data_IF_702401540893
#
_entry.id   IF_702401540893
#
_cell.length_a   1.000
_cell.length_b   1.000
_cell.length_c   1.000
_cell.angle_alpha   90.00
_cell.angle_beta   90.00
_cell.angle_gamma   90.00
#
_symmetry.space_group_name_H-M   'P 1'
#
loop_
_entity.id
_entity.type
_entity.pdbx_description
1 polymer ?
#
# COMPACT_ATOMS: atom_id res chain seq x y z
N UNK A 1 -62.83 6.36 19.22
CA UNK A 1 -64.11 5.45 18.64
C UNK A 1 -63.61 4.42 17.44
N UNK A 2 -63.57 3.27 17.80
CA UNK A 2 -63.28 1.34 17.45
C UNK A 2 -64.53 1.62 15.83
N UNK A 3 -64.16 0.95 14.87
CA UNK A 3 -64.78 0.24 13.87
C UNK A 3 -63.77 -0.34 13.26
N UNK A 4 -63.87 -1.59 13.82
CA UNK A 4 -63.28 -2.70 12.78
C UNK A 4 -64.57 -3.10 11.62
N UNK A 5 -64.04 -4.29 10.99
CA UNK A 5 -65.01 -5.50 9.89
C UNK A 5 -64.87 -4.36 8.66
N UNK A 6 -64.33 -5.62 7.99
CA UNK A 6 -64.01 -6.64 7.19
C UNK A 6 -65.47 -6.98 6.42
N UNK A 7 -65.39 -7.54 4.67
CA UNK A 7 -65.92 -8.44 4.19
C UNK A 7 -65.79 -8.00 2.75
N UNK A 8 -64.85 -8.55 2.09
CA UNK A 8 -65.53 -10.42 1.59
C UNK A 8 -66.66 -10.37 0.26
N UNK A 9 -66.14 -11.22 -0.77
CA UNK A 9 -67.21 -11.42 -2.07
C UNK A 9 -67.37 -10.62 -3.27
N UNK A 10 -67.68 -10.84 -4.88
CA UNK A 10 -67.29 -12.28 -5.33
C UNK A 10 -67.86 -11.95 -6.61
N UNK A 11 -66.84 -12.69 -7.27
CA UNK A 11 -67.87 -13.28 -8.54
C UNK A 11 -68.20 -12.20 -9.81
N UNK A 12 -67.90 -12.35 -11.28
CA UNK A 12 -68.60 -12.58 -12.19
C UNK A 12 -68.35 -12.12 -13.28
N UNK A 13 -67.72 -12.55 -14.29
CA UNK A 13 -68.17 -12.82 -15.94
C UNK A 13 -69.34 -11.59 -16.64
N UNK A 14 -68.36 -10.75 -17.83
CA UNK A 14 -69.47 -10.37 -18.76
C UNK A 14 -68.27 -10.25 -20.08
N UNK A 15 -68.81 -10.79 -21.27
CA UNK A 15 -67.42 -10.31 -22.29
C UNK A 15 -67.94 -9.00 -23.19
N UNK A 16 -66.96 -8.66 -24.20
CA UNK A 16 -67.25 -7.97 -25.19
C UNK A 16 -65.48 -7.80 -26.01
N UNK A 17 -65.09 -8.86 -26.86
CA UNK A 17 -65.43 -8.84 -28.53
C UNK A 17 -64.70 -7.20 -28.97
N UNK A 18 -63.69 -7.89 -29.75
CA UNK A 18 -63.14 -6.93 -31.16
C UNK A 18 -61.89 -6.70 -30.90
N UNK A 19 -61.12 -5.90 -31.79
CA UNK A 19 -60.61 -6.94 -32.87
C UNK A 19 -59.10 -6.10 -33.12
N UNK A 20 -57.86 -7.26 -33.78
CA UNK A 20 -57.10 -6.40 -34.81
C UNK A 20 -56.04 -5.49 -33.97
N UNK A 21 -54.96 -5.53 -33.97
CA UNK A 21 -54.08 -5.78 -35.67
C UNK A 21 -52.42 -6.70 -34.81
N UNK A 22 -51.83 -7.17 -36.00
CA UNK A 22 -50.39 -6.54 -36.44
C UNK A 22 -49.73 -7.64 -37.11
N UNK A 23 -49.35 -8.02 -38.06
CA UNK A 23 -48.44 -9.22 -38.83
C UNK A 23 -46.86 -9.17 -37.63
N UNK A 24 -46.69 -10.57 -38.03
CA UNK A 24 -45.66 -10.85 -37.38
C UNK A 24 -44.51 -10.44 -38.72
N UNK A 25 -43.46 -9.86 -38.55
CA UNK A 25 -42.20 -9.39 -39.66
C UNK A 25 -41.48 -10.31 -39.13
N UNK A 26 -41.19 -11.19 -40.09
CA UNK A 26 -39.85 -11.62 -40.38
C UNK A 26 -38.88 -10.94 -40.21
N UNK A 27 -37.90 -11.23 -39.24
CA UNK A 27 -36.78 -10.43 -39.05
C UNK A 27 -35.87 -10.99 -38.92
N UNK A 28 -34.48 -11.31 -39.70
CA UNK A 28 -33.39 -12.11 -39.79
C UNK A 28 -32.50 -12.16 -38.24
N UNK A 29 -32.24 -12.82 -37.82
CA UNK A 29 -31.16 -12.62 -36.08
C UNK A 29 -30.31 -11.74 -36.24
N UNK A 30 -30.14 -10.84 -36.08
CA UNK A 30 -28.93 -9.40 -35.49
C UNK A 30 -28.34 -10.45 -34.89
N UNK A 31 -27.60 -10.80 -35.64
CA UNK A 31 -25.64 -11.27 -35.17
C UNK A 31 -25.74 -10.17 -33.82
N UNK A 32 -25.64 -10.03 -32.83
CA UNK A 32 -25.34 -9.40 -31.59
C UNK A 32 -23.93 -9.06 -32.30
N UNK A 33 -23.24 -8.23 -32.50
CA UNK A 33 -21.90 -7.59 -32.48
C UNK A 33 -21.69 -7.18 -30.85
N UNK A 34 -20.82 -8.09 -30.02
CA UNK A 34 -20.57 -7.99 -29.29
C UNK A 34 -19.51 -6.80 -29.26
N UNK A 35 -19.89 -5.91 -28.17
CA UNK A 35 -19.10 -4.58 -27.87
C UNK A 35 -17.92 -4.59 -27.86
N UNK A 36 -16.58 -4.72 -28.44
CA UNK A 36 -14.99 -5.15 -27.73
C UNK A 36 -15.18 -4.59 -26.06
N UNK A 37 -14.77 -5.56 -25.36
CA UNK A 37 -14.85 -5.05 -23.90
C UNK A 37 -13.86 -3.94 -23.77
N UNK A 38 -14.35 -2.45 -23.20
CA UNK A 38 -13.95 -1.28 -23.03
C UNK A 38 -12.55 -1.61 -22.21
N UNK A 39 -11.23 -0.66 -23.16
CA UNK A 39 -10.20 -0.93 -22.18
C UNK A 39 -10.37 -0.76 -20.51
N UNK A 40 -9.66 -1.59 -20.00
CA UNK A 40 -9.28 -1.36 -18.88
C UNK A 40 -9.09 -0.16 -18.13
N UNK A 41 -9.41 0.01 -17.08
CA UNK A 41 -8.96 1.52 -16.72
C UNK A 41 -7.10 1.63 -16.33
N UNK A 42 -6.47 2.28 -17.16
CA UNK A 42 -4.89 2.25 -16.97
C UNK A 42 -4.55 2.37 -15.70
N UNK A 43 -4.05 1.40 -15.42
CA UNK A 43 -3.57 0.79 -14.01
C UNK A 43 -2.12 2.16 -13.38
N UNK A 44 -2.83 3.08 -12.61
CA UNK A 44 -1.94 3.94 -12.09
C UNK A 44 -0.47 3.20 -11.73
N UNK A 45 0.82 3.85 -12.58
CA UNK A 45 1.92 3.42 -12.39
C UNK A 45 2.13 3.02 -11.04
N UNK A 46 2.30 3.86 -9.99
CA UNK A 46 2.66 3.85 -8.63
C UNK A 46 1.97 3.28 -7.35
N UNK A 47 0.28 3.52 -8.18
CA UNK A 47 -0.80 2.92 -6.84
C UNK A 47 -1.42 1.95 -7.11
N UNK A 48 -1.37 0.87 -6.22
CA UNK A 48 -2.59 -0.16 -6.51
C UNK A 48 -4.01 0.45 -6.36
N UNK A 49 -5.10 -0.55 -6.71
CA UNK A 49 -6.60 -0.44 -6.66
C UNK A 49 -6.91 -0.20 -5.21
N UNK A 50 -6.04 -0.04 -4.15
CA UNK A 50 -6.51 0.33 -3.03
C UNK A 50 -6.06 2.04 -2.02
N UNK A 51 -5.62 2.27 -3.82
CA UNK A 51 -4.85 3.84 -3.60
C UNK A 51 -3.35 3.75 -2.39
N UNK A 52 -2.97 2.81 -2.70
CA UNK A 52 -1.62 2.41 -1.97
C UNK A 52 -0.39 2.15 -2.85
N UNK A 53 1.26 2.89 -2.42
CA UNK A 53 2.01 2.10 -3.25
C UNK A 53 2.33 1.10 -3.45
N UNK A 54 2.43 0.58 -4.61
CA UNK A 54 2.77 -0.84 -5.37
C UNK A 54 3.97 -1.72 -4.83
N UNK A 55 3.99 -2.19 -4.78
CA UNK A 55 5.17 -3.05 -4.26
C UNK A 55 6.32 -3.54 -5.68
N UNK A 56 7.92 -2.73 -5.30
CA UNK A 56 8.89 -3.35 -6.49
C UNK A 56 9.52 -4.63 -5.82
N UNK A 57 10.27 -5.17 -6.70
CA UNK A 57 11.29 -6.25 -6.52
C UNK A 57 12.02 -6.12 -5.58
N UNK A 58 12.80 -4.99 -5.21
CA UNK A 58 13.57 -4.33 -4.17
C UNK A 58 13.39 -4.86 -2.73
N UNK A 59 14.21 -5.10 -1.91
CA UNK A 59 13.98 -5.55 -0.77
C UNK A 59 15.61 -4.83 0.00
N UNK A 60 14.82 -4.42 1.47
CA UNK A 60 16.24 -4.09 2.26
C UNK A 60 16.01 -4.92 3.64
N UNK A 61 16.94 -5.72 4.36
CA UNK A 61 16.87 -6.25 5.49
C UNK A 61 15.57 -6.95 5.78
N UNK A 62 14.36 -7.43 4.59
CA UNK A 62 13.21 -7.77 5.00
C UNK A 62 11.97 -6.35 4.24
N UNK A 63 12.52 -5.59 3.96
CA UNK A 63 11.63 -4.37 4.07
C UNK A 63 11.43 -4.51 2.70
N UNK A 64 10.24 -4.75 2.46
CA UNK A 64 10.07 -4.19 0.51
C UNK A 64 9.66 -2.85 0.80
N UNK A 65 10.84 -2.66 -0.50
CA UNK A 65 10.83 -1.21 -1.17
C UNK A 65 9.42 -0.70 -2.02
N UNK A 66 8.53 0.24 -2.55
CA UNK A 66 7.42 0.64 -3.22
C UNK A 66 7.98 0.77 -4.56
N UNK A 67 7.39 0.96 -5.90
CA UNK A 67 7.88 1.31 -6.72
C UNK A 67 7.52 3.16 -6.85
N UNK A 68 8.64 3.68 -8.03
CA UNK A 68 8.44 4.91 -7.71
C UNK A 68 9.60 5.65 -6.70
N UNK A 69 10.90 4.92 -6.23
CA UNK A 69 12.05 5.19 -5.45
C UNK A 69 13.01 5.37 -6.85
N UNK A 70 13.87 6.47 -6.56
CA UNK A 70 15.20 5.96 -7.54
C UNK A 70 16.50 6.48 -6.27
N UNK A 71 17.56 5.33 -6.31
CA UNK A 71 18.78 4.80 -5.04
C UNK A 71 19.54 6.35 -5.37
N UNK A 72 19.58 7.07 -4.90
CA UNK A 72 20.32 8.33 -4.44
C UNK A 72 21.87 8.35 -4.19
N UNK A 73 21.97 7.82 -2.85
CA UNK A 73 23.07 7.13 -2.08
C UNK A 73 23.10 5.94 -1.74
N UNK A 74 24.15 5.00 -1.32
CA UNK A 74 24.20 3.65 -0.49
C UNK A 74 26.01 3.94 -0.55
N UNK A 75 25.61 3.54 1.35
CA UNK A 75 26.97 3.45 1.93
C UNK A 75 26.81 2.42 2.84
N UNK A 76 27.83 1.12 3.12
CA UNK A 76 27.72 -0.25 3.92
C UNK A 76 25.82 -0.29 4.18
N UNK A 77 25.43 0.48 5.47
CA UNK A 77 24.03 -0.18 5.90
C UNK A 77 23.04 0.53 5.75
N UNK A 78 23.72 2.20 4.89
CA UNK A 78 22.65 3.02 4.59
C UNK A 78 22.08 3.35 3.13
N UNK A 79 20.93 3.45 2.92
CA UNK A 79 20.37 3.43 1.52
C UNK A 79 19.73 4.36 1.78
N UNK A 80 19.94 5.44 0.38
CA UNK A 80 19.00 7.12 0.39
C UNK A 80 18.27 7.16 -0.75
N UNK A 81 17.18 7.09 -0.76
CA UNK A 81 16.19 7.11 -2.64
C UNK A 81 15.78 8.35 -2.08
N UNK A 82 15.51 9.00 -3.52
CA UNK A 82 14.49 9.92 -3.97
C UNK A 82 13.52 9.78 -4.43
N UNK A 83 12.31 10.35 -4.29
CA UNK A 83 11.01 10.23 -4.80
C UNK A 83 10.22 11.59 -5.63
N UNK A 84 9.71 11.68 -6.48
CA UNK A 84 8.48 12.71 -6.88
C UNK A 84 7.24 12.66 -6.01
N UNK A 85 6.93 11.63 -5.34
CA UNK A 85 5.48 11.13 -5.07
C UNK A 85 5.82 11.57 -3.28
N UNK A 86 4.66 12.82 -2.90
CA UNK A 86 4.97 13.22 -1.60
C UNK A 86 4.60 12.27 -0.51
N UNK A 87 5.51 13.09 0.39
CA UNK A 87 6.12 12.26 1.88
C UNK A 87 4.86 11.11 2.45
N UNK A 88 3.62 11.64 3.08
CA UNK A 88 2.56 10.87 3.20
C UNK A 88 2.34 9.47 2.22
N UNK A 89 2.67 9.22 1.40
CA UNK A 89 2.30 8.12 0.65
C UNK A 89 3.34 7.14 0.75
N UNK A 90 4.31 7.80 1.61
CA UNK A 90 5.24 6.55 1.74
C UNK A 90 5.68 6.46 3.27
N UNK A 91 4.84 7.01 3.69
CA UNK A 91 4.08 6.70 5.65
C UNK A 91 3.16 6.12 5.35
N UNK A 92 1.91 5.88 4.72
CA UNK A 92 1.21 5.16 4.19
C UNK A 92 1.42 3.80 3.69
N UNK A 93 2.45 3.77 3.15
CA UNK A 93 3.04 2.83 2.55
C UNK A 93 4.06 1.68 3.67
N UNK A 94 4.93 2.55 4.70
CA UNK A 94 5.64 1.72 5.14
C UNK A 94 5.15 1.78 6.64
N UNK A 95 4.15 2.38 7.12
CA UNK A 95 3.35 2.41 8.77
C UNK A 95 3.12 1.00 8.86
N UNK A 96 2.35 0.24 7.98
CA UNK A 96 1.60 -1.34 8.46
C UNK A 96 2.89 -1.94 7.71
N UNK A 97 3.81 -1.93 7.58
CA UNK A 97 5.34 -2.67 7.33
C UNK A 97 6.15 -2.79 8.20
N UNK A 98 6.50 -1.55 9.22
CA UNK A 98 6.99 -1.63 10.19
C UNK A 98 6.60 -1.61 11.57
N UNK A 99 6.68 -2.99 12.45
CA UNK A 99 6.74 -2.55 14.23
C UNK A 99 7.77 -1.79 14.70
N UNK A 100 7.27 -1.24 15.16
CA UNK A 100 8.57 -0.29 16.44
C UNK A 100 6.78 0.44 17.14
N UNK A 101 7.67 0.85 18.31
CA UNK A 101 7.32 1.28 19.93
C UNK A 101 7.73 3.32 19.33
N UNK A 102 8.44 3.40 18.30
CA UNK A 102 9.29 4.77 18.39
C UNK A 102 8.88 5.21 17.14
N UNK A 103 7.89 6.04 16.97
CA UNK A 103 7.70 7.18 15.86
C UNK A 103 7.50 8.65 16.25
N UNK A 104 8.47 9.22 15.11
CA UNK A 104 8.39 10.80 15.14
C UNK A 104 7.89 11.01 13.74
N UNK A 105 6.53 11.75 14.15
CA UNK A 105 6.13 12.75 12.64
C UNK A 105 7.35 13.97 12.64
N UNK A 106 7.00 14.14 11.31
CA UNK A 106 8.05 15.35 10.85
C UNK A 106 7.46 16.17 9.57
N UNK A 107 6.81 17.02 9.81
CA UNK A 107 5.92 17.49 8.81
C UNK A 107 4.74 16.32 8.04
N UNK A 108 4.80 16.16 6.87
CA UNK A 108 4.36 15.12 5.85
C UNK A 108 5.16 13.69 6.17
N UNK A 109 6.04 13.78 6.82
CA UNK A 109 7.35 12.39 6.96
C UNK A 109 6.97 12.03 8.16
N UNK A 110 7.66 10.78 8.36
CA UNK A 110 7.96 10.05 9.52
C UNK A 110 9.39 9.65 9.99
N UNK A 111 9.65 9.38 10.75
CA UNK A 111 11.24 9.00 11.39
C UNK A 111 10.54 7.26 12.26
N UNK A 112 11.00 6.04 11.67
CA UNK A 112 10.32 4.89 12.58
C UNK A 112 11.96 4.74 13.08
N UNK A 113 11.98 4.36 14.06
CA UNK A 113 13.31 4.14 14.78
C UNK A 113 13.45 2.36 15.56
N UNK A 114 14.53 2.06 15.56
CA UNK A 114 13.95 0.53 15.47
C UNK A 114 13.31 -0.53 15.80
N UNK A 115 12.76 -0.27 14.15
CA UNK A 115 11.65 -0.69 13.27
C UNK A 115 12.24 -2.06 13.01
N UNK A 116 11.14 -3.08 13.00
CA UNK A 116 11.21 -4.48 12.56
C UNK A 116 10.42 -4.85 11.42
N UNK A 117 10.78 -4.71 9.99
CA UNK A 117 9.87 -4.89 9.12
C UNK A 117 8.96 -6.41 9.29
N UNK A 118 7.80 -6.14 8.88
CA UNK A 118 6.75 -7.16 9.75
C UNK A 118 6.65 -8.39 8.53
N UNK A 119 7.41 -8.61 7.29
CA UNK A 119 7.32 -9.63 6.77
C UNK A 119 8.86 -10.32 6.67
N UNK A 120 9.72 -9.79 7.27
CA UNK A 120 10.61 -10.58 7.51
C UNK A 120 11.34 -11.74 7.77
N UNK A 121 12.29 -12.62 6.52
CA UNK A 121 12.41 -13.93 7.17
C UNK A 121 13.22 -14.43 7.96
N UNK A 122 13.64 -15.11 8.81
CA UNK A 122 14.82 -15.55 9.17
C UNK A 122 15.30 -14.36 10.38
N UNK A 123 16.84 -14.25 10.28
CA UNK A 123 16.98 -13.26 11.66
C UNK A 123 16.72 -11.61 11.19
N UNK A 124 16.05 -11.19 12.36
CA UNK A 124 15.65 -9.81 12.15
C UNK A 124 16.73 -8.74 12.77
N UNK A 125 17.09 -8.01 11.45
CA UNK A 125 17.95 -6.45 11.30
C UNK A 125 16.37 -5.35 11.31
N UNK A 126 17.13 -4.88 12.71
CA UNK A 126 16.23 -3.99 12.90
C UNK A 126 16.40 -2.33 12.05
N UNK A 127 15.70 -1.87 11.83
CA UNK A 127 15.61 -0.72 11.11
C UNK A 127 15.98 0.88 11.25
N UNK A 128 16.23 2.17 11.02
CA UNK A 128 16.05 3.05 10.83
C UNK A 128 15.41 3.61 9.49
N UNK A 129 13.94 4.12 9.69
CA UNK A 129 13.74 4.67 8.32
C UNK A 129 12.87 5.62 8.26
N UNK A 130 13.48 7.12 7.52
CA UNK A 130 13.34 8.11 7.90
C UNK A 130 12.84 8.75 6.46
N UNK A 131 11.33 9.61 6.44
CA UNK A 131 10.48 10.00 5.54
C UNK A 131 10.56 11.55 5.55
N UNK A 132 11.16 12.17 3.95
CA UNK A 132 11.22 13.79 4.43
C UNK A 132 10.94 14.18 3.24
N UNK A 133 9.91 15.66 3.42
CA UNK A 133 10.04 16.17 1.99
C UNK A 133 11.39 16.78 1.60
N UNK A 134 11.06 17.15 0.37
CA UNK A 134 12.38 17.48 -0.49
C UNK A 134 11.62 19.03 -1.32
N UNK A 135 12.11 19.55 -1.97
CA UNK A 135 11.95 20.58 -3.08
C UNK A 135 11.59 19.85 -4.40
N UNK A 136 11.86 18.83 -4.40
CA UNK A 136 11.08 17.72 -5.94
C UNK A 136 10.03 16.34 -5.74
N UNK A 137 9.74 16.56 -4.37
CA UNK A 137 8.99 15.36 -4.07
C UNK A 137 9.51 15.02 -2.66
N UNK A 138 10.57 13.92 -2.34
CA UNK A 138 10.41 12.63 -1.00
C UNK A 138 12.00 12.12 -0.95
N UNK A 139 12.29 12.52 -0.07
CA UNK A 139 13.54 11.05 0.20
C UNK A 139 13.05 10.29 1.36
N UNK A 140 13.56 9.14 0.91
CA UNK A 140 13.66 7.91 2.22
C UNK A 140 15.26 7.81 2.84
N UNK A 141 15.38 7.30 3.69
CA UNK A 141 16.67 7.31 4.33
C UNK A 141 16.13 5.94 5.52
N UNK A 142 17.11 5.31 4.66
CA UNK A 142 16.72 3.36 5.20
C UNK A 142 18.04 3.26 5.44
N UNK A 143 18.57 3.10 7.13
CA UNK A 143 19.51 2.38 8.05
C UNK A 143 19.44 0.94 8.76
N UNK A 144 20.24 0.27 8.59
CA UNK A 144 20.42 -1.07 9.25
C UNK A 144 21.10 -0.48 10.02
N UNK A 145 20.00 -1.82 11.84
CA UNK A 145 20.83 -1.36 13.12
C UNK A 145 21.37 -2.74 12.95
N UNK A 146 22.86 -2.32 13.63
CA UNK A 146 23.61 -3.76 13.45
C UNK A 146 22.49 -4.27 14.88
N UNK A 147 22.92 -6.02 14.95
CA UNK A 147 22.42 -6.74 16.37
C UNK A 147 23.26 -6.16 17.15
N UNK A 148 23.26 -6.12 18.58
CA UNK A 148 24.80 -6.10 19.43
C UNK A 148 25.44 -7.38 19.36
N UNK A 149 26.33 -6.93 19.65
CA UNK A 149 27.63 -8.48 19.71
C UNK A 149 27.47 -9.18 20.40
N UNK A 150 27.67 -10.59 20.20
CA UNK A 150 27.14 -11.78 20.93
C UNK A 150 28.25 -11.88 22.20
N UNK A 151 29.66 -10.58 21.56
CA UNK A 151 30.20 -11.41 23.01
C UNK A 151 31.07 -9.45 23.63
N UNK A 152 30.28 -8.81 24.07
CA UNK A 152 30.48 -7.29 23.62
C UNK A 152 31.99 -7.03 24.56
N UNK A 153 32.87 -6.52 24.02
CA UNK A 153 34.45 -6.18 24.82
C UNK A 153 34.31 -5.46 26.10
N UNK A 154 34.63 -6.01 26.92
CA UNK A 154 34.72 -4.99 28.39
C UNK A 154 35.42 -3.88 27.89
N UNK A 155 34.94 -2.84 28.71
CA UNK A 155 35.51 -1.37 29.19
C UNK A 155 37.12 -1.47 29.05
N UNK A 156 37.76 -2.60 29.68
CA UNK A 156 39.13 -2.44 29.89
C UNK A 156 39.63 -2.35 28.62
N UNK A 157 39.26 -3.43 27.56
CA UNK A 157 39.40 -3.96 26.13
C UNK A 157 39.61 -3.04 25.40
N UNK A 158 38.29 -2.19 25.64
CA UNK A 158 37.69 -0.98 24.59
C UNK A 158 38.79 0.32 24.97
N UNK A 159 38.73 -0.08 25.78
CA UNK A 159 40.15 1.37 26.11
C UNK A 159 41.30 1.35 25.82
N UNK A 160 41.82 0.04 25.83
CA UNK A 160 43.55 -0.30 25.12
C UNK A 160 42.73 -0.19 23.70
N UNK A 161 41.94 -0.33 22.86
CA UNK A 161 42.37 -0.04 21.47
C UNK A 161 41.81 1.29 21.22
N UNK A 162 41.11 2.13 21.97
CA UNK A 162 41.05 3.72 21.50
C UNK A 162 42.18 4.25 21.54
N UNK A 163 42.99 3.86 22.66
CA UNK A 163 44.56 4.05 23.26
C UNK A 163 45.37 3.46 21.38
N UNK A 164 45.24 2.25 21.02
CA UNK A 164 45.88 1.86 19.92
C UNK A 164 45.72 2.55 18.68
N UNK A 165 44.64 3.26 18.58
CA UNK A 165 43.79 3.73 17.62
C UNK A 165 44.66 5.15 17.31
N UNK A 166 44.67 5.75 18.47
CA UNK A 166 45.38 7.03 18.89
C UNK A 166 46.42 7.44 18.71
N UNK A 167 47.70 6.37 18.33
CA UNK A 167 48.76 6.48 17.97
C UNK A 167 49.32 6.05 16.70
N UNK A 168 48.21 5.42 15.51
CA UNK A 168 48.37 5.61 14.22
C UNK A 168 48.12 7.29 13.81
#
# INVERSE_FOLDING_TARGET
MRIALALALVLGLIACKSDEPVRVSEGLPRAYLEEPPAPAPSAHPYYDESGSLRESDEVIAGLRLPVGMTLHFKEDRRHVYNSHLPPRDFVRYFGPRLFTGDVRLVGEGAVYRDAAPMQAKGAIVKLEVAIRETARGSQVDIREIPPPPLNPKSAAELSELLKAEAYE
#
